data_IF_905450796060
#
_entry.id   IF_905450796060
#
_cell.length_a   1.000
_cell.length_b   1.000
_cell.length_c   1.000
_cell.angle_alpha   90.00
_cell.angle_beta   90.00
_cell.angle_gamma   90.00
#
_symmetry.space_group_name_H-M   'P 1'
#
loop_
_entity.id
_entity.type
_entity.pdbx_description
1 polymer ?
#
# COMPACT_ATOMS: atom_id res chain seq x y z
N UNK A 1 -18.54 -18.45 10.15
CA UNK A 1 -18.27 -17.47 11.45
C UNK A 1 -18.95 -16.26 10.33
N UNK A 2 -20.33 -15.47 10.71
CA UNK A 2 -20.68 -13.95 10.22
C UNK A 2 -20.10 -13.25 10.49
N UNK A 3 -19.33 -12.43 9.18
CA UNK A 3 -18.45 -10.66 9.17
C UNK A 3 -19.78 -10.12 9.37
N UNK A 4 -20.82 -9.67 9.99
CA UNK A 4 -21.69 -8.96 9.90
C UNK A 4 -21.24 -7.72 11.59
N UNK A 5 -20.16 -7.03 11.89
CA UNK A 5 -20.19 -6.09 12.68
C UNK A 5 -19.25 -4.78 12.10
N UNK A 6 -19.95 -3.72 12.51
CA UNK A 6 -19.92 -2.24 11.39
C UNK A 6 -20.74 -1.99 10.84
N UNK A 7 -22.00 -1.45 11.16
CA UNK A 7 -23.24 -0.60 10.94
C UNK A 7 -22.92 0.21 11.32
N UNK A 8 -21.90 1.48 11.41
CA UNK A 8 -21.66 2.83 12.00
C UNK A 8 -20.70 3.19 10.90
N UNK A 9 -20.97 4.61 10.03
CA UNK A 9 -20.03 5.31 9.61
C UNK A 9 -18.87 5.09 9.69
N UNK A 10 -17.83 5.08 8.84
CA UNK A 10 -16.06 5.16 9.25
C UNK A 10 -15.82 6.46 9.98
N UNK A 11 -16.55 7.67 9.86
CA UNK A 11 -16.70 8.77 10.92
C UNK A 11 -16.66 8.68 12.07
N UNK A 12 -17.72 7.80 12.30
CA UNK A 12 -18.61 8.23 13.56
C UNK A 12 -17.75 6.70 14.64
N UNK A 13 -17.06 6.10 14.35
CA UNK A 13 -16.59 4.64 14.76
C UNK A 13 -14.98 5.58 14.52
N UNK A 14 -14.39 6.64 14.15
CA UNK A 14 -13.01 7.54 13.62
C UNK A 14 -12.19 7.06 14.82
N UNK A 15 -12.23 7.59 16.10
CA UNK A 15 -12.07 7.73 17.79
C UNK A 15 -11.65 6.58 17.79
N UNK A 16 -11.54 4.62 17.31
CA UNK A 16 -11.22 3.65 17.19
C UNK A 16 -9.84 3.38 16.73
N UNK A 17 -9.67 4.27 15.55
CA UNK A 17 -8.89 4.08 14.27
C UNK A 17 -7.50 4.64 15.31
N UNK A 18 -6.56 3.96 14.91
CA UNK A 18 -5.14 4.09 15.03
C UNK A 18 -4.40 4.19 14.56
N UNK A 19 -3.27 5.20 13.89
CA UNK A 19 -2.14 5.06 12.61
C UNK A 19 -0.74 5.10 13.07
N UNK A 20 -0.39 3.86 12.83
CA UNK A 20 1.08 4.04 13.73
C UNK A 20 1.84 4.66 12.57
N UNK A 21 3.16 5.50 13.13
CA UNK A 21 3.72 6.51 12.49
C UNK A 21 4.94 5.84 11.18
N UNK A 22 4.31 4.31 11.22
CA UNK A 22 5.38 4.08 10.25
C UNK A 22 4.17 3.43 9.25
N UNK A 23 3.03 3.75 8.93
CA UNK A 23 1.93 3.18 8.59
C UNK A 23 2.10 3.34 6.89
N UNK A 24 2.94 4.92 6.68
CA UNK A 24 3.23 5.15 4.99
C UNK A 24 4.55 3.63 4.48
N UNK A 25 4.23 3.32 3.66
CA UNK A 25 5.18 1.84 3.12
C UNK A 25 6.05 2.58 2.12
N UNK A 26 5.56 3.85 1.44
CA UNK A 26 6.64 4.39 0.14
C UNK A 26 8.06 4.78 0.65
N UNK A 27 8.76 5.23 -0.50
CA UNK A 27 9.70 6.28 -0.38
C UNK A 27 9.77 7.76 -0.14
N UNK A 28 10.30 8.23 1.20
CA UNK A 28 9.62 9.89 0.28
C UNK A 28 10.29 10.71 -0.53
N UNK A 29 11.67 10.15 -0.93
CA UNK A 29 12.52 10.04 -1.97
C UNK A 29 11.56 10.17 -3.32
N UNK A 30 10.15 9.53 -3.44
CA UNK A 30 9.73 9.43 -4.55
C UNK A 30 8.41 9.74 -4.82
N UNK A 31 8.40 10.74 -3.65
CA UNK A 31 6.95 11.82 -3.24
C UNK A 31 7.36 12.62 -4.43
N UNK A 32 5.91 13.09 -5.28
CA UNK A 32 6.11 14.36 -6.19
C UNK A 32 4.38 14.38 -6.65
N UNK A 33 3.66 15.68 -5.83
CA UNK A 33 2.91 15.75 -5.99
C UNK A 33 2.07 15.39 -7.82
N UNK A 34 0.81 15.04 -7.77
CA UNK A 34 -0.08 14.56 -9.08
C UNK A 34 0.87 13.14 -8.99
N UNK A 35 1.63 12.48 -8.42
CA UNK A 35 1.94 10.71 -8.91
C UNK A 35 1.09 9.82 -8.18
N UNK A 36 0.83 8.77 -9.38
CA UNK A 36 -0.26 7.81 -8.28
C UNK A 36 0.37 6.52 -8.94
N UNK A 37 -0.15 5.37 -8.38
CA UNK A 37 0.06 3.74 -8.49
C UNK A 37 -1.34 3.11 -8.38
N UNK A 38 -1.97 2.26 -9.11
CA UNK A 38 -2.88 1.43 -8.78
C UNK A 38 -2.32 0.15 -8.69
N UNK A 39 -2.81 -0.78 -7.88
CA UNK A 39 -2.23 -2.42 -7.92
C UNK A 39 -3.68 -3.17 -7.92
N UNK A 40 -4.35 -4.20 -9.05
CA UNK A 40 -4.57 -5.12 -8.83
C UNK A 40 -4.77 -6.54 -8.32
N UNK A 41 -5.53 -6.87 -7.81
CA UNK A 41 -5.58 -8.53 -7.42
C UNK A 41 -6.07 -9.40 -8.06
N UNK A 42 -6.16 -10.47 -7.36
CA UNK A 42 -7.22 -11.70 -8.11
C UNK A 42 -8.57 -11.46 -7.70
N UNK A 43 -9.73 -11.52 -8.31
CA UNK A 43 -10.88 -11.37 -7.88
C UNK A 43 -11.39 -9.84 -8.04
N UNK A 44 -12.96 -9.69 -8.35
CA UNK A 44 -13.24 -8.20 -8.90
C UNK A 44 -13.37 -7.56 -8.66
N UNK A 45 -12.65 -6.55 -7.51
CA UNK A 45 -12.72 -5.63 -6.87
C UNK A 45 -11.81 -5.40 -5.70
N UNK A 46 -10.30 -5.84 -5.63
CA UNK A 46 -9.05 -5.44 -4.73
C UNK A 46 -8.60 -4.48 -5.46
N UNK A 47 -9.13 -3.26 -5.29
CA UNK A 47 -7.95 -2.26 -6.64
C UNK A 47 -7.61 -1.40 -5.02
N UNK A 48 -6.24 -1.20 -5.00
CA UNK A 48 -4.99 -0.47 -3.90
C UNK A 48 -4.73 1.05 -4.41
N UNK A 49 -5.09 1.61 -4.40
CA UNK A 49 -4.67 3.11 -4.88
C UNK A 49 -3.79 3.62 -4.02
N UNK A 50 -2.57 4.35 -4.50
CA UNK A 50 -1.74 5.36 -3.79
C UNK A 50 -1.27 6.37 -4.54
N UNK A 51 -1.91 8.10 -4.16
CA UNK A 51 -1.23 9.02 -4.69
C UNK A 51 -0.74 10.14 -4.00
N UNK A 52 -0.15 10.64 -4.62
CA UNK A 52 0.70 12.16 -3.84
C UNK A 52 -0.40 12.95 -4.43
N UNK A 53 -1.01 13.46 -3.41
CA UNK A 53 -2.33 14.54 -3.58
C UNK A 53 -1.79 15.92 -3.15
N UNK A 54 -0.44 16.43 -2.92
CA UNK A 54 -0.27 17.93 -2.50
C UNK A 54 0.96 17.81 -0.66
N UNK A 55 0.41 19.09 -0.72
CA UNK A 55 1.44 19.33 0.20
C UNK A 55 0.73 20.05 1.52
N UNK A 56 0.94 19.99 3.25
CA UNK A 56 1.10 20.41 4.03
C UNK A 56 2.70 21.26 4.52
N UNK A 57 3.22 22.44 4.83
CA UNK A 57 4.30 23.05 4.76
C UNK A 57 5.06 22.02 4.04
N UNK A 58 6.14 21.66 4.75
CA UNK A 58 7.28 20.43 4.15
C UNK A 58 6.61 18.97 4.18
N UNK A 59 5.55 18.70 4.56
CA UNK A 59 4.95 17.55 4.86
C UNK A 59 4.11 17.05 3.29
N UNK A 60 4.64 16.04 2.67
CA UNK A 60 3.32 15.40 1.90
C UNK A 60 2.10 14.86 2.34
N UNK A 61 0.98 15.24 1.46
CA UNK A 61 0.27 14.50 1.81
C UNK A 61 -0.25 13.28 0.63
N UNK A 62 -0.31 11.90 1.62
CA UNK A 62 -0.31 10.90 0.65
C UNK A 62 -1.71 10.61 0.68
N UNK A 63 -2.37 10.20 -0.26
CA UNK A 63 -3.54 9.23 -0.28
C UNK A 63 -3.74 7.67 -0.40
N UNK A 64 -3.93 6.70 0.22
CA UNK A 64 -4.40 5.27 -0.08
C UNK A 64 -5.89 5.08 0.25
N UNK A 65 -6.27 4.52 -1.33
CA UNK A 65 -7.52 3.89 -1.15
C UNK A 65 -7.45 2.77 -1.09
N UNK A 66 -8.34 1.73 -0.63
CA UNK A 66 -9.05 0.41 -0.68
C UNK A 66 -10.29 0.00 -1.37
N UNK A 67 -10.41 -0.50 -2.40
CA UNK A 67 -11.34 -0.94 -2.82
C UNK A 67 -11.72 -2.69 -2.43
N UNK A 68 -12.80 -3.31 -2.11
CA UNK A 68 -13.37 -4.64 -2.20
C UNK A 68 -14.55 -4.53 -2.29
N UNK A 69 -15.43 -4.35 -3.73
CA UNK A 69 -16.45 -4.78 -4.03
C UNK A 69 -17.13 -3.26 -3.57
N UNK A 70 -18.12 -3.16 -2.84
CA UNK A 70 -18.98 -2.27 -2.74
C UNK A 70 -18.49 -1.26 -1.77
N UNK A 71 -17.45 -1.99 -0.96
CA UNK A 71 -16.60 -1.49 -0.03
C UNK A 71 -15.34 -0.57 -0.57
N UNK A 72 -15.03 0.46 0.00
CA UNK A 72 -14.02 1.28 -0.49
C UNK A 72 -13.61 2.18 1.03
N UNK A 73 -12.44 2.44 1.12
CA UNK A 73 -11.57 3.23 2.36
C UNK A 73 -10.72 3.73 2.07
N UNK A 74 -10.76 4.91 2.63
CA UNK A 74 -9.66 5.90 1.85
C UNK A 74 -8.74 6.14 3.02
N UNK A 75 -7.67 6.50 3.56
CA UNK A 75 -6.42 6.59 3.74
C UNK A 75 -5.87 8.42 3.41
N UNK A 76 -6.24 9.39 4.64
CA UNK A 76 -4.79 10.47 4.03
C UNK A 76 -3.90 10.66 5.20
N UNK A 77 -2.65 10.51 4.88
CA UNK A 77 -1.47 10.84 5.58
C UNK A 77 -0.60 11.98 5.25
N UNK A 78 -0.33 12.88 6.63
CA UNK A 78 0.72 13.56 6.87
C UNK A 78 2.12 13.31 6.72
N UNK A 79 3.15 12.69 5.63
CA UNK A 79 4.24 12.29 5.73
C UNK A 79 4.93 13.34 5.53
N UNK A 80 6.18 13.26 6.69
CA UNK A 80 7.59 13.61 6.51
C UNK A 80 8.40 12.91 6.16
N UNK A 81 9.65 14.31 5.91
CA UNK A 81 11.20 13.54 4.82
C UNK A 81 11.43 12.60 5.30
N UNK A 82 11.20 11.96 6.85
CA UNK A 82 11.80 11.26 7.20
C UNK A 82 11.05 9.76 6.96
N UNK A 83 10.07 10.14 6.58
CA UNK A 83 8.34 8.87 5.66
C UNK A 83 7.96 8.67 6.82
N UNK A 84 8.13 9.09 8.19
CA UNK A 84 7.01 8.55 9.30
C UNK A 84 5.43 9.73 9.35
N UNK A 85 4.90 9.21 9.63
CA UNK A 85 3.36 9.94 9.93
C UNK A 85 3.15 10.78 10.79
N UNK A 86 2.33 12.43 11.09
CA UNK A 86 2.22 12.99 11.58
C UNK A 86 0.90 13.43 11.73
N UNK A 87 0.12 12.95 10.89
CA UNK A 87 -1.66 13.03 11.18
C UNK A 87 -2.06 12.45 9.82
N UNK A 88 -2.65 11.70 10.53
CA UNK A 88 -3.62 10.63 9.49
C UNK A 88 -5.53 10.98 9.95
N UNK A 89 -6.07 11.15 8.49
CA UNK A 89 -7.56 10.79 8.27
C UNK A 89 -8.24 9.83 8.00
N UNK A 90 -8.73 8.94 7.96
CA UNK A 90 -10.13 8.21 7.19
C UNK A 90 -11.23 8.56 6.32
N UNK A 91 -11.57 8.03 5.56
CA UNK A 91 -12.82 8.31 5.20
C UNK A 91 -13.60 7.21 3.91
N UNK A 92 -14.53 6.73 4.46
CA UNK A 92 -15.43 5.21 3.65
C UNK A 92 -15.98 6.14 2.41
N UNK A 93 -16.13 4.95 1.95
CA UNK A 93 -16.82 5.42 -0.04
C UNK A 93 -17.66 6.51 0.22
N UNK A 94 -18.81 6.39 0.72
CA UNK A 94 -19.90 7.18 1.08
C UNK A 94 -19.97 8.44 1.56
N UNK A 95 -18.68 9.11 2.53
CA UNK A 95 -18.62 9.83 3.21
C UNK A 95 -17.22 11.20 1.93
N UNK A 96 -17.94 12.10 2.18
CA UNK A 96 -17.52 13.21 1.72
C UNK A 96 -16.20 14.38 2.39
N UNK A 97 -15.82 13.76 3.59
CA UNK A 97 -14.87 14.21 4.08
C UNK A 97 -13.96 13.48 5.32
N UNK A 98 -12.86 13.86 5.10
CA UNK A 98 -11.46 13.14 5.86
C UNK A 98 -11.66 13.65 7.43
N UNK A 99 -11.59 12.45 8.10
CA UNK A 99 -11.82 12.36 9.80
C UNK A 99 -10.65 12.07 10.12
N UNK A 100 -10.30 13.13 10.93
CA UNK A 100 -9.02 12.96 11.70
C UNK A 100 -8.73 11.39 12.68
N UNK A 101 -7.65 11.31 12.85
CA UNK A 101 -7.92 9.70 13.76
C UNK A 101 -6.32 10.17 13.99
N UNK A 102 -6.35 8.95 15.48
CA UNK A 102 -4.81 9.50 16.39
C UNK A 102 -3.85 8.43 15.83
N UNK A 103 -2.40 9.51 15.64
CA UNK A 103 -0.95 8.92 15.01
C UNK A 103 -0.69 8.50 16.56
N UNK A 104 -0.51 7.44 17.06
CA UNK A 104 -0.54 7.10 18.04
C UNK A 104 1.15 5.84 18.00
N UNK A 105 1.36 5.15 18.76
CA UNK A 105 2.28 4.47 18.84
C UNK A 105 2.51 3.07 18.08
N UNK A 106 3.67 2.62 17.15
CA UNK A 106 3.99 1.68 16.26
C UNK A 106 3.35 0.45 17.30
N UNK A 107 2.77 -0.66 17.14
CA UNK A 107 2.55 -1.65 17.55
C UNK A 107 3.45 -2.34 17.67
N UNK A 108 4.24 -2.91 19.10
CA UNK A 108 5.29 -3.74 19.12
C UNK A 108 5.34 -5.02 18.56
N UNK A 109 6.42 -5.34 17.37
CA UNK A 109 6.76 -6.15 16.37
C UNK A 109 6.19 -7.50 17.30
N UNK A 110 5.51 -8.59 16.85
CA UNK A 110 5.04 -9.73 17.22
C UNK A 110 6.60 -10.45 17.47
N UNK A 111 7.34 -11.10 18.14
CA UNK A 111 8.13 -11.95 18.49
C UNK A 111 7.98 -13.41 17.54
N UNK A 112 6.90 -13.50 16.89
CA UNK A 112 6.47 -14.87 16.26
C UNK A 112 7.20 -14.77 14.49
N UNK A 113 8.32 -15.10 14.47
CA UNK A 113 9.56 -15.18 13.37
C UNK A 113 8.64 -16.69 13.02
N UNK A 114 9.25 -17.13 11.90
CA UNK A 114 8.91 -18.48 11.25
C UNK A 114 10.38 -19.07 11.72
N UNK A 115 9.71 -20.42 11.79
CA UNK A 115 10.94 -21.32 12.83
C UNK A 115 11.88 -21.54 12.22
N UNK A 116 11.89 -21.36 10.93
CA UNK A 116 13.35 -21.26 10.10
C UNK A 116 13.09 -20.20 9.14
N UNK A 117 14.50 -19.50 8.66
CA UNK A 117 14.69 -18.07 7.82
C UNK A 117 14.50 -18.90 6.50
N UNK A 118 13.62 -17.80 5.64
CA UNK A 118 12.92 -18.31 4.62
C UNK A 118 14.62 -17.81 3.53
N UNK A 119 14.62 -18.93 2.41
CA UNK A 119 15.58 -18.56 1.48
C UNK A 119 15.30 -17.56 0.41
N UNK A 120 16.21 -16.43 0.34
CA UNK A 120 15.70 -15.62 -0.69
C UNK A 120 16.57 -15.42 -2.43
N UNK A 121 16.08 -15.34 -3.48
CA UNK A 121 17.25 -15.43 -4.28
C UNK A 121 16.67 -14.19 -5.43
N UNK A 122 17.69 -13.70 -5.78
CA UNK A 122 17.08 -12.43 -6.52
C UNK A 122 17.69 -12.87 -8.14
N UNK A 123 17.20 -12.45 -9.51
CA UNK A 123 17.28 -12.65 -11.05
C UNK A 123 17.16 -11.43 -11.41
N UNK A 124 17.13 -11.20 -12.77
CA UNK A 124 17.08 -10.26 -13.48
C UNK A 124 15.77 -11.23 -14.62
N UNK A 125 14.93 -10.33 -14.49
CA UNK A 125 13.77 -10.92 -15.61
C UNK A 125 13.05 -9.77 -15.87
N UNK A 126 12.20 -9.55 -17.13
CA UNK A 126 11.40 -8.85 -17.12
C UNK A 126 9.91 -8.88 -17.12
N UNK A 127 8.51 -8.39 -16.46
CA UNK A 127 7.57 -9.06 -16.39
C UNK A 127 6.42 -8.05 -16.68
N UNK A 128 5.40 -8.68 -17.58
CA UNK A 128 4.45 -7.80 -18.43
C UNK A 128 3.06 -7.75 -17.00
N UNK A 129 2.43 -6.48 -17.52
CA UNK A 129 0.97 -6.12 -16.23
C UNK A 129 0.51 -5.12 -17.03
N UNK A 130 -0.58 -4.96 -16.88
CA UNK A 130 -1.91 -3.91 -17.22
C UNK A 130 -0.82 -2.99 -17.58
N UNK A 131 -0.45 -2.22 -16.86
CA UNK A 131 0.71 -1.19 -16.23
C UNK A 131 1.59 -1.28 -17.86
N UNK A 132 2.12 -2.45 -18.37
CA UNK A 132 3.12 -2.04 -19.52
C UNK A 132 4.31 -3.36 -19.11
N UNK A 133 5.25 -3.53 -20.35
CA UNK A 133 6.33 -3.98 -19.30
C UNK A 133 7.41 -3.49 -18.86
N UNK A 134 8.44 -4.51 -17.99
CA UNK A 134 9.21 -3.77 -17.01
C UNK A 134 10.56 -4.51 -17.37
N UNK A 135 11.49 -4.07 -17.10
CA UNK A 135 12.89 -4.66 -16.84
C UNK A 135 12.74 -4.61 -15.41
N UNK A 136 12.99 -6.01 -15.00
CA UNK A 136 12.55 -5.84 -13.02
C UNK A 136 13.88 -6.86 -12.47
N UNK A 137 14.14 -6.39 -11.28
CA UNK A 137 14.78 -7.32 -10.57
C UNK A 137 13.44 -8.07 -9.47
N UNK A 138 13.56 -9.36 -10.33
CA UNK A 138 12.48 -10.70 -9.42
C UNK A 138 13.50 -11.09 -8.14
N UNK A 139 12.72 -10.77 -7.05
CA UNK A 139 13.35 -11.53 -5.44
C UNK A 139 12.46 -12.69 -5.45
N UNK A 140 12.31 -13.64 -5.45
CA UNK A 140 11.97 -15.14 -4.81
C UNK A 140 12.44 -15.13 -3.22
N UNK A 141 11.19 -15.80 -2.68
CA UNK A 141 11.38 -15.66 -1.42
C UNK A 141 10.49 -17.60 -1.00
N UNK A 142 11.40 -18.03 -0.32
CA UNK A 142 10.38 -19.37 -0.14
C UNK A 142 11.07 -20.20 1.07
N UNK A 143 10.04 -20.53 1.75
CA UNK A 143 9.64 -20.85 3.40
C UNK A 143 9.33 -21.95 3.44
N UNK A 144 9.23 -22.97 4.55
CA UNK A 144 8.78 -24.37 4.65
C UNK A 144 8.36 -23.64 6.19
N UNK A 145 6.99 -24.63 6.16
CA UNK A 145 6.23 -24.25 7.09
C UNK A 145 5.45 -25.30 7.66
N UNK A 146 5.07 -26.08 8.66
CA UNK A 146 4.05 -27.43 9.13
C UNK A 146 4.69 -28.57 7.85
N UNK A 147 5.75 -28.50 7.21
CA UNK A 147 5.89 -29.48 5.79
C UNK A 147 5.67 -28.91 5.30
N UNK A 148 5.00 -27.47 4.86
CA UNK A 148 4.45 -27.57 3.32
C UNK A 148 6.03 -26.58 2.77
N UNK A 149 6.73 -26.19 1.39
CA UNK A 149 6.61 -25.05 1.04
C UNK A 149 6.17 -24.40 0.60
N UNK A 150 6.46 -22.87 1.04
CA UNK A 150 5.87 -21.96 0.01
C UNK A 150 6.77 -20.86 -0.42
N UNK A 151 6.32 -20.84 -1.61
CA UNK A 151 6.92 -19.86 -2.81
C UNK A 151 6.53 -18.27 -2.74
N UNK A 152 7.00 -17.56 -3.03
CA UNK A 152 6.62 -16.13 -3.51
C UNK A 152 7.94 -15.43 -4.05
N UNK A 153 7.31 -14.65 -5.38
CA UNK A 153 7.92 -14.09 -6.01
C UNK A 153 7.19 -12.94 -6.46
N UNK A 154 8.21 -11.75 -5.92
CA UNK A 154 8.16 -10.31 -6.35
C UNK A 154 8.93 -9.47 -6.96
N UNK A 155 8.27 -8.81 -7.93
CA UNK A 155 8.68 -7.82 -9.21
C UNK A 155 9.04 -6.17 -8.84
N UNK A 156 10.20 -6.37 -9.05
CA UNK A 156 10.84 -4.81 -9.06
C UNK A 156 11.39 -4.21 -9.58
N UNK A 157 10.78 -2.69 -10.48
CA UNK A 157 11.74 -1.80 -10.88
C UNK A 157 11.64 -0.80 -10.48
N UNK A 158 12.72 0.31 -11.22
CA UNK A 158 13.39 1.18 -11.07
C UNK A 158 12.51 2.56 -11.76
N UNK A 159 11.89 1.86 -12.69
CA UNK A 159 10.70 2.93 -13.53
C UNK A 159 9.44 2.97 -12.95
N UNK A 160 8.77 2.41 -11.80
CA UNK A 160 7.83 2.23 -11.08
C UNK A 160 8.54 3.46 -9.86
N UNK A 161 7.27 3.84 -9.37
CA UNK A 161 7.58 5.06 -8.11
C UNK A 161 7.20 4.00 -6.86
N UNK A 162 7.95 4.19 -6.18
CA UNK A 162 7.83 3.66 -4.24
C UNK A 162 7.14 4.38 -3.60
N UNK A 163 5.90 4.24 -4.13
CA UNK A 163 4.71 5.10 -3.11
C UNK A 163 3.87 3.83 -2.16
N UNK A 164 4.10 2.81 -2.75
CA UNK A 164 3.70 1.68 -1.81
C UNK A 164 4.30 0.31 -1.95
N UNK A 165 4.67 -0.27 -0.87
CA UNK A 165 5.81 -1.60 -0.63
C UNK A 165 7.13 -1.60 -1.90
N UNK A 166 7.60 -1.28 -1.36
CA UNK A 166 8.93 -0.77 -2.19
C UNK A 166 10.27 -1.96 -1.96
N UNK A 167 11.31 -1.96 -2.79
CA UNK A 167 12.40 -2.48 -2.36
C UNK A 167 13.31 -1.68 -2.67
N UNK A 168 14.91 -1.97 -2.16
CA UNK A 168 15.84 -0.99 -3.29
C UNK A 168 16.36 -0.90 -4.26
N UNK A 169 15.15 -2.01 -4.96
CA UNK A 169 15.33 -2.29 -6.84
C UNK A 169 14.21 -1.57 -7.28
N UNK A 170 13.19 -0.51 -6.30
CA UNK A 170 12.26 0.16 -7.08
C UNK A 170 10.98 -0.16 -6.43
N UNK A 171 9.90 0.34 -7.41
CA UNK A 171 8.40 0.03 -6.95
C UNK A 171 8.22 -1.32 -7.65
N UNK A 172 6.73 -1.43 -6.41
CA UNK A 172 6.44 -2.75 -6.72
C UNK A 172 5.53 -2.83 -7.99
N UNK A 173 5.88 -4.00 -9.40
CA UNK A 173 5.33 -4.25 -10.40
C UNK A 173 4.08 -5.50 -10.23
N UNK A 174 4.77 -6.82 -9.65
CA UNK A 174 4.03 -7.98 -9.07
C UNK A 174 4.10 -8.73 -7.81
N UNK A 175 3.37 -9.31 -7.08
CA UNK A 175 3.39 -10.51 -6.68
C UNK A 175 2.69 -11.62 -6.92
N UNK A 176 3.59 -12.56 -7.26
CA UNK A 176 3.02 -14.15 -7.32
C UNK A 176 3.46 -14.92 -5.90
N UNK A 177 2.36 -16.07 -5.87
CA UNK A 177 2.36 -16.84 -4.24
C UNK A 177 2.15 -18.65 -5.25
N UNK A 178 3.14 -19.20 -4.89
CA UNK A 178 2.74 -20.90 -5.15
C UNK A 178 2.42 -20.81 -6.65
N UNK A 179 3.01 -19.81 -7.32
CA UNK A 179 2.27 -19.77 -9.23
C UNK A 179 1.27 -19.03 -9.50
N UNK A 180 0.24 -18.69 -8.69
CA UNK A 180 -0.48 -17.94 -8.55
C UNK A 180 -0.38 -16.44 -8.45
N UNK A 181 -0.77 -15.35 -9.80
CA UNK A 181 -1.06 -13.92 -8.84
C UNK A 181 -1.87 -13.59 -8.11
N UNK A 182 -0.84 -12.50 -6.72
CA UNK A 182 -1.59 -12.23 -5.78
C UNK A 182 -1.69 -10.52 -6.83
N UNK A 183 -0.51 -9.89 -6.96
CA UNK A 183 -1.30 -8.61 -7.06
C UNK A 183 -0.16 -8.22 -8.65
N UNK A 184 -0.58 -6.74 -9.03
CA UNK A 184 0.28 -6.39 -10.14
C UNK A 184 -0.06 -5.23 -10.18
N UNK A 185 0.89 -4.09 -10.71
CA UNK A 185 0.82 -3.04 -11.17
C UNK A 185 -0.24 -2.29 -12.25
N UNK A 186 -1.47 -1.49 -12.22
CA UNK A 186 -2.33 -2.09 -13.14
C UNK A 186 -2.18 -0.78 -13.41
N UNK A 187 -2.04 0.35 -12.94
CA UNK A 187 -1.98 2.10 -13.21
C UNK A 187 -0.74 2.68 -12.92
N UNK A 188 -0.17 3.79 -13.35
CA UNK A 188 0.71 4.88 -12.82
C UNK A 188 0.58 6.02 -14.13
N UNK A 189 0.47 7.26 -13.10
CA UNK A 189 0.58 8.35 -13.90
C UNK A 189 0.67 9.76 -12.77
N UNK A 190 0.65 10.61 -13.61
CA UNK A 190 1.43 12.27 -12.80
C UNK A 190 0.28 13.13 -12.59
N UNK A 191 -0.90 13.13 -13.05
CA UNK A 191 -1.88 13.96 -12.94
C UNK A 191 -3.23 13.56 -11.79
N UNK A 192 -2.72 12.76 -10.48
CA UNK A 192 -3.36 12.55 -9.33
C UNK A 192 -4.00 13.79 -8.78
N UNK A 193 -5.26 13.57 -8.51
CA UNK A 193 -5.98 14.94 -7.91
C UNK A 193 -6.69 14.62 -6.64
N UNK A 194 -6.73 15.12 -5.00
CA UNK A 194 -7.26 14.67 -4.12
C UNK A 194 -8.85 13.92 -4.04
N UNK A 195 -9.19 12.84 -4.26
CA UNK A 195 -10.58 12.17 -4.34
C UNK A 195 -11.64 13.12 -3.20
N UNK A 196 -11.18 13.64 -1.98
CA UNK A 196 -11.78 14.46 -1.60
C UNK A 196 -11.16 15.87 -0.63
N UNK A 197 -12.13 17.06 -0.91
CA UNK A 197 -11.24 18.00 -0.54
C UNK A 197 -10.43 17.97 1.19
N UNK A 198 -9.33 18.40 0.52
CA UNK A 198 -8.26 18.45 1.63
C UNK A 198 -8.60 19.30 3.15
N UNK A 199 -7.83 18.66 4.00
CA UNK A 199 -7.79 18.69 5.67
C UNK A 199 -7.45 20.58 5.55
N UNK A 200 -7.77 21.38 6.56
CA UNK A 200 -6.97 22.64 6.18
C UNK A 200 -6.67 22.93 7.46
#
# INVERSE_FOLDING_TARGET
>A
MSAAMFFGSLSENAHRFECAPNAFRGDPADLEEGRFVVYGGPGAASALTSRVVGRLGDDWLMEDWSAAGPWASGWLYQVGRDGRVRKAWVAGNSERVWVEVRVGRAPMAFESGPEKPGETSISEQSKVVNAGSFACKRVRFTMSHAGEVFHSDSWYSKDVWRLRNHSEHGGLVAVEANGEVVTWLDEMGTDAKPTLPLPK
#
